data_IF_918829222318
#
_entry.id   IF_918829222318
#
_cell.length_a   1.000
_cell.length_b   1.000
_cell.length_c   1.000
_cell.angle_alpha   90.00
_cell.angle_beta   90.00
_cell.angle_gamma   90.00
#
_symmetry.space_group_name_H-M   'P 1'
#
loop_
_entity.id
_entity.type
_entity.pdbx_description
1 polymer ?
#
# COMPACT_ATOMS: atom_id res chain seq x y z
N UNK A 1 34.10 -16.13 -14.69
CA UNK A 1 33.01 -15.18 -13.68
C UNK A 1 31.71 -15.25 -14.09
N UNK A 2 31.25 -15.94 -13.60
CA UNK A 2 29.25 -15.83 -13.94
C UNK A 2 28.53 -14.40 -13.33
N UNK A 3 27.63 -13.92 -14.21
CA UNK A 3 27.19 -12.76 -14.26
C UNK A 3 25.89 -12.93 -13.27
N UNK A 4 25.66 -12.03 -12.41
CA UNK A 4 24.76 -12.04 -10.90
C UNK A 4 23.51 -12.28 -11.69
N UNK A 5 22.43 -12.83 -11.61
CA UNK A 5 21.11 -12.55 -11.68
C UNK A 5 20.42 -11.06 -11.33
N UNK A 6 20.68 -10.04 -11.72
CA UNK A 6 19.96 -9.14 -11.67
C UNK A 6 18.95 -9.11 -11.26
N UNK A 7 17.98 -9.38 -9.80
CA UNK A 7 16.40 -9.53 -9.71
C UNK A 7 15.98 -8.75 -10.82
N UNK A 8 15.10 -9.27 -12.01
CA UNK A 8 14.34 -9.14 -12.35
C UNK A 8 13.32 -7.95 -12.13
N UNK A 9 13.10 -7.23 -11.49
CA UNK A 9 12.47 -6.67 -11.07
C UNK A 9 10.89 -6.36 -11.88
N UNK A 10 10.29 -7.02 -12.83
CA UNK A 10 9.30 -7.03 -13.67
C UNK A 10 8.54 -5.68 -13.70
N UNK A 11 7.97 -5.30 -12.35
CA UNK A 11 7.44 -4.01 -12.34
C UNK A 11 8.35 -2.74 -11.63
N UNK A 12 8.23 -1.96 -12.16
CA UNK A 12 9.42 -0.33 -11.71
C UNK A 12 8.58 0.29 -10.19
N UNK A 13 9.61 0.20 -9.29
CA UNK A 13 9.16 1.10 -8.16
C UNK A 13 8.19 2.05 -7.82
N UNK A 14 8.16 2.96 -8.90
CA UNK A 14 7.25 4.06 -8.99
C UNK A 14 5.21 3.60 -9.09
N UNK A 15 5.77 2.61 -9.66
CA UNK A 15 4.34 1.46 -9.96
C UNK A 15 3.87 1.02 -8.43
N UNK A 16 4.72 0.59 -8.09
CA UNK A 16 4.30 -0.05 -7.18
C UNK A 16 4.34 0.86 -6.07
N UNK A 17 4.73 2.40 -5.78
CA UNK A 17 4.68 3.65 -4.74
C UNK A 17 2.68 4.21 -5.22
N UNK A 18 2.61 4.03 -6.61
CA UNK A 18 1.14 4.15 -6.97
C UNK A 18 0.45 3.51 -6.55
N UNK A 19 0.49 2.21 -7.06
CA UNK A 19 -0.71 1.06 -6.11
C UNK A 19 -0.57 1.51 -4.65
N UNK A 20 0.85 1.54 -3.83
CA UNK A 20 0.14 1.60 -2.66
C UNK A 20 -0.24 2.96 -2.18
N UNK A 21 -0.17 4.18 -2.82
CA UNK A 21 -0.71 5.33 -2.85
C UNK A 21 -2.28 5.52 -3.03
N UNK A 22 -2.69 4.28 -3.67
CA UNK A 22 -4.09 4.29 -3.07
C UNK A 22 -4.50 2.93 -2.47
N UNK A 23 -3.97 1.46 -2.09
CA UNK A 23 -4.12 0.89 -1.43
C UNK A 23 -4.53 1.09 0.02
N UNK A 24 -3.67 2.02 0.38
CA UNK A 24 -3.53 2.22 2.06
C UNK A 24 -4.61 3.14 2.41
N UNK A 25 -4.89 4.30 1.38
CA UNK A 25 -5.92 5.15 1.68
C UNK A 25 -7.79 4.62 1.88
N UNK A 26 -7.47 3.47 0.50
CA UNK A 26 -8.72 2.83 0.46
C UNK A 26 -9.09 1.59 1.54
N UNK A 27 -7.62 1.23 2.31
CA UNK A 27 -8.18 0.22 3.49
C UNK A 27 -8.27 1.15 4.45
N UNK A 28 -7.61 2.11 4.47
CA UNK A 28 -8.28 2.92 5.88
C UNK A 28 -9.37 3.73 5.74
N UNK A 29 -10.54 4.31 4.44
CA UNK A 29 -11.36 4.68 4.41
C UNK A 29 -12.57 3.34 4.75
N UNK A 30 -12.23 1.77 4.19
CA UNK A 30 -13.05 0.87 4.58
C UNK A 30 -12.80 0.62 6.01
N UNK A 31 -11.90 0.89 6.78
CA UNK A 31 -11.68 0.53 8.21
C UNK A 31 -12.66 1.70 8.75
N UNK A 32 -12.56 2.58 8.56
CA UNK A 32 -13.20 3.72 8.79
C UNK A 32 -14.94 3.42 9.03
N UNK A 33 -15.51 3.09 7.55
CA UNK A 33 -16.57 2.91 7.72
C UNK A 33 -17.49 1.33 8.10
N UNK A 34 -16.29 0.32 8.94
CA UNK A 34 -16.57 -0.25 10.03
C UNK A 34 -16.67 -0.08 11.27
N UNK A 35 -15.82 0.70 11.76
CA UNK A 35 -14.93 1.12 12.61
C UNK A 35 -16.24 2.13 13.89
N UNK A 36 -16.80 1.68 14.85
CA UNK A 36 -17.56 2.46 15.78
C UNK A 36 -17.67 3.57 15.84
N UNK A 37 -16.45 4.34 16.19
CA UNK A 37 -16.03 5.53 16.00
C UNK A 37 -15.44 6.19 14.97
N UNK A 38 -15.63 5.56 13.63
CA UNK A 38 -15.38 6.30 11.99
C UNK A 38 -14.15 6.55 12.07
N UNK A 39 -13.42 5.80 12.98
CA UNK A 39 -11.65 6.11 13.12
C UNK A 39 -11.39 4.71 12.59
N UNK A 40 -9.88 5.13 11.92
CA UNK A 40 -8.91 3.77 11.66
C UNK A 40 -7.43 4.67 12.09
N UNK A 41 -7.32 3.18 13.34
CA UNK A 41 -5.65 4.07 13.46
C UNK A 41 -4.60 3.12 12.61
N UNK A 42 -3.70 3.31 12.76
CA UNK A 42 -2.00 3.10 12.30
C UNK A 42 -2.32 1.40 12.42
N UNK A 43 -1.85 1.09 13.65
CA UNK A 43 -2.16 -0.52 14.01
C UNK A 43 -3.23 -1.19 13.73
N UNK A 44 -4.83 -0.49 13.09
CA UNK A 44 -5.46 -1.21 12.40
C UNK A 44 -5.38 -1.57 10.92
N UNK A 45 -4.47 -0.51 9.85
CA UNK A 45 -3.81 -0.62 8.89
C UNK A 45 -2.88 -1.31 8.96
N UNK A 46 -1.80 -1.90 9.54
CA UNK A 46 -0.68 -2.65 9.94
C UNK A 46 -0.87 -3.79 10.08
N UNK A 47 -2.37 -4.22 11.04
CA UNK A 47 -2.73 -5.55 11.17
C UNK A 47 -3.40 -6.28 9.78
N UNK A 48 -3.83 -5.12 9.07
CA UNK A 48 -4.67 -5.76 7.91
C UNK A 48 -3.59 -6.04 6.79
N UNK A 49 -2.32 -5.08 6.65
CA UNK A 49 -1.47 -5.45 5.81
C UNK A 49 -0.67 -6.97 6.33
N UNK A 50 -0.46 -6.90 7.80
CA UNK A 50 -0.06 -8.03 7.98
C UNK A 50 -0.53 -9.30 7.77
N UNK A 51 -1.78 -9.32 7.75
CA UNK A 51 -2.75 -10.37 6.75
C UNK A 51 -2.72 -10.39 5.56
N UNK A 52 -2.54 -9.25 4.94
CA UNK A 52 -2.29 -9.65 3.13
C UNK A 52 -0.80 -10.19 3.00
N UNK A 53 0.15 -9.73 3.99
CA UNK A 53 1.74 -10.42 3.78
C UNK A 53 1.23 -11.93 4.30
N UNK A 54 0.81 -12.34 5.08
CA UNK A 54 0.68 -13.75 5.74
C UNK A 54 -0.01 -14.63 4.62
N UNK A 55 -1.46 -14.01 4.26
CA UNK A 55 -1.59 -14.80 3.08
C UNK A 55 -0.99 -14.93 1.62
N UNK A 56 -0.04 -14.45 1.62
CA UNK A 56 1.09 -14.03 0.42
C UNK A 56 1.99 -15.47 1.09
N UNK A 57 2.30 -15.39 1.96
CA UNK A 57 3.30 -16.60 2.52
C UNK A 57 2.69 -17.98 2.51
N UNK A 58 1.53 -17.61 2.91
CA UNK A 58 0.88 -19.69 3.30
C UNK A 58 0.86 -19.84 2.34
N UNK A 59 1.01 -18.91 0.61
CA UNK A 59 0.53 -20.14 -0.45
C UNK A 59 2.04 -20.20 -1.20
N UNK A 60 3.22 -19.65 -0.35
CA UNK A 60 4.21 -19.67 -1.04
C UNK A 60 4.75 -21.47 -0.86
N UNK A 61 4.60 -21.95 -2.25
CA UNK A 61 5.33 -23.36 -2.27
C UNK A 61 6.93 -23.84 -1.85
N UNK A 62 7.64 -22.53 -1.30
CA UNK A 62 8.91 -22.64 -0.70
C UNK A 62 8.95 -22.95 0.54
N UNK A 63 7.90 -22.02 0.75
CA UNK A 63 7.77 -22.19 2.20
C UNK A 63 7.54 -23.51 2.84
N UNK A 64 8.49 -24.40 3.52
CA UNK A 64 8.13 -25.56 4.07
C UNK A 64 8.70 -26.12 5.32
N UNK A 65 9.59 -25.50 5.59
CA UNK A 65 9.83 -25.82 6.89
C UNK A 65 9.90 -24.01 7.86
N UNK A 66 9.93 -24.68 9.11
CA UNK A 66 10.26 -23.11 10.22
C UNK A 66 11.19 -22.64 9.59
N UNK A 67 12.77 -23.15 9.25
CA UNK A 67 13.80 -22.56 8.68
C UNK A 67 13.38 -21.28 7.16
N UNK A 68 12.54 -21.56 6.88
CA UNK A 68 12.13 -21.15 5.47
C UNK A 68 11.36 -19.98 5.97
N UNK A 69 10.06 -20.28 6.83
CA UNK A 69 9.36 -18.92 7.63
C UNK A 69 10.26 -17.95 8.19
N UNK A 70 11.20 -18.36 9.23
CA UNK A 70 11.92 -17.42 9.43
C UNK A 70 12.61 -16.94 8.67
N UNK A 71 13.37 -17.27 7.26
CA UNK A 71 14.42 -16.53 6.21
C UNK A 71 12.93 -15.34 5.41
N UNK A 72 11.98 -15.56 5.03
CA UNK A 72 11.00 -15.36 4.51
C UNK A 72 10.55 -13.84 5.48
N UNK A 73 10.80 -13.91 7.05
CA UNK A 73 10.45 -12.63 7.66
C UNK A 73 11.61 -12.19 7.74
N UNK A 74 12.75 -12.59 7.66
CA UNK A 74 13.63 -11.59 7.31
C UNK A 74 14.03 -10.73 6.21
N UNK A 75 13.57 -11.30 4.80
CA UNK A 75 13.24 -10.59 4.28
C UNK A 75 12.17 -9.18 3.65
N UNK A 76 11.18 -9.61 4.56
CA UNK A 76 9.98 -8.77 5.11
C UNK A 76 10.91 -7.58 5.73
N UNK A 77 11.55 -8.05 6.50
CA UNK A 77 11.57 -6.83 7.46
C UNK A 77 12.55 -5.92 6.50
N UNK A 78 13.66 -6.46 5.69
CA UNK A 78 14.40 -6.14 4.76
C UNK A 78 14.18 -4.63 3.74
N UNK A 79 12.41 -5.31 3.21
CA UNK A 79 12.08 -4.53 2.36
C UNK A 79 11.19 -3.19 2.94
N UNK A 80 10.45 -3.41 3.90
CA UNK A 80 10.08 -2.38 5.25
C UNK A 80 10.96 -1.70 5.23
N UNK A 81 12.35 -2.20 6.37
CA UNK A 81 13.36 -1.09 6.56
C UNK A 81 13.63 -0.46 5.47
N UNK A 82 14.05 -0.80 4.31
CA UNK A 82 14.25 0.27 2.61
C UNK A 82 13.29 0.82 2.45
N UNK A 83 12.26 0.39 2.65
CA UNK A 83 11.19 1.18 1.62
C UNK A 83 11.00 2.58 2.71
N UNK A 84 10.89 2.54 4.04
CA UNK A 84 10.56 3.16 5.36
C UNK A 84 11.97 4.26 5.23
N UNK A 85 13.23 3.68 5.28
CA UNK A 85 14.25 4.73 4.20
C UNK A 85 14.11 5.61 3.28
N UNK A 86 13.82 5.08 2.07
CA UNK A 86 13.39 5.11 0.87
C UNK A 86 12.08 6.92 1.11
N UNK A 87 10.92 6.55 1.11
CA UNK A 87 10.12 7.41 1.66
C UNK A 87 10.54 8.47 2.69
N UNK A 88 11.66 8.31 3.48
CA UNK A 88 11.71 9.28 3.83
C UNK A 88 12.91 10.07 3.49
N UNK A 89 13.94 9.50 3.05
CA UNK A 89 14.43 9.89 2.29
C UNK A 89 14.09 11.24 0.67
N UNK A 90 13.27 10.76 0.26
CA UNK A 90 12.38 11.39 -0.58
C UNK A 90 11.89 12.09 -0.14
N UNK A 91 11.74 12.92 1.14
CA UNK A 91 10.79 13.70 1.66
C UNK A 91 11.41 15.24 1.51
N UNK A 92 11.40 16.08 0.60
CA UNK A 92 12.12 17.13 0.36
C UNK A 92 12.49 18.12 1.69
N UNK A 93 12.02 17.79 3.14
CA UNK A 93 11.81 18.61 4.23
C UNK A 93 11.33 18.01 5.13
N UNK A 94 11.49 18.11 6.50
CA UNK A 94 10.62 17.28 7.49
C UNK A 94 9.13 17.92 8.02
N UNK A 95 9.22 19.04 7.05
CA UNK A 95 8.04 19.80 7.19
C UNK A 95 7.06 19.77 5.96
N UNK A 96 7.70 19.03 4.93
CA UNK A 96 6.81 19.08 3.60
C UNK A 96 5.97 17.59 3.97
N UNK A 97 4.90 17.48 3.37
CA UNK A 97 3.45 16.34 3.40
C UNK A 97 4.67 15.26 3.20
N UNK A 98 3.85 14.26 3.91
CA UNK A 98 4.64 12.30 3.98
C UNK A 98 4.09 11.89 2.93
N UNK A 99 4.31 10.49 2.16
CA UNK A 99 3.86 10.04 1.29
C UNK A 99 2.30 9.45 1.41
N UNK A 100 2.38 9.03 2.67
CA UNK A 100 0.99 8.44 3.20
C UNK A 100 0.09 10.26 3.14
N UNK A 101 0.61 11.11 3.86
CA UNK A 101 -0.61 12.76 3.72
C UNK A 101 -0.80 12.84 1.91
N UNK A 102 0.01 12.73 0.99
CA UNK A 102 0.09 13.47 0.00
C UNK A 102 -1.06 12.07 -0.98
N UNK A 103 -0.70 10.81 -0.61
CA UNK A 103 -1.73 9.49 -0.98
C UNK A 103 -2.84 9.97 -0.51
N UNK A 104 -3.76 9.69 0.64
CA UNK A 104 -4.66 10.31 1.10
C UNK A 104 -5.57 12.06 0.44
N UNK A 105 -4.55 12.82 0.59
CA UNK A 105 -5.24 14.31 -0.07
C UNK A 105 -5.23 13.78 -1.79
N UNK A 106 -4.75 13.10 -2.58
CA UNK A 106 -4.85 12.96 -4.35
C UNK A 106 -6.42 11.59 -4.02
N UNK A 107 -6.65 10.49 -2.99
CA UNK A 107 -6.94 9.37 -2.85
C UNK A 107 -8.82 10.16 -2.71
N UNK A 108 -8.79 11.46 -2.03
CA UNK A 108 -10.08 12.18 -1.67
C UNK A 108 -10.45 12.64 -3.13
N UNK A 109 -9.38 13.80 -4.09
CA UNK A 109 -9.78 14.56 -5.36
C UNK A 109 -10.10 13.40 -5.89
N UNK A 110 -9.80 11.67 -6.11
CA UNK A 110 -10.27 10.86 -6.69
C UNK A 110 -11.43 10.44 -6.80
N UNK A 111 -11.56 10.46 -5.54
CA UNK A 111 -13.11 9.91 -4.75
C UNK A 111 -14.39 11.07 -5.38
N UNK A 112 -13.78 12.36 -4.97
CA UNK A 112 -14.96 13.77 -5.01
C UNK A 112 -14.83 13.72 -6.76
N UNK A 113 -13.82 13.40 -7.83
CA UNK A 113 -13.99 13.12 -9.01
C UNK A 113 -15.16 12.21 -9.81
N UNK A 114 -15.13 11.06 -9.09
CA UNK A 114 -15.49 9.94 -9.42
C UNK A 114 -17.04 10.54 -9.20
N UNK A 115 -17.53 10.80 -8.16
CA UNK A 115 -18.85 11.27 -7.35
C UNK A 115 -19.31 12.38 -8.60
N UNK A 116 -18.65 12.88 -8.87
CA UNK A 116 -19.37 13.89 -9.81
C UNK A 116 -19.49 13.74 -11.11
N UNK A 117 -18.55 12.69 -11.63
CA UNK A 117 -18.68 12.00 -13.04
C UNK A 117 -20.11 11.33 -12.96
N UNK A 118 -20.27 10.48 -11.77
CA UNK A 118 -21.69 9.81 -11.61
C UNK A 118 -22.67 10.33 -11.57
N UNK A 119 -22.68 11.70 -11.06
CA UNK A 119 -24.07 12.26 -10.89
C UNK A 119 -24.42 12.86 -12.68
N UNK A 120 -23.16 13.64 -13.16
CA UNK A 120 -23.72 13.75 -14.28
C UNK A 120 -23.78 12.71 -15.61
N UNK A 121 -23.73 11.55 -15.13
CA UNK A 121 -23.79 10.31 -15.95
C UNK A 121 -25.55 10.30 -15.82
N UNK A 122 -25.63 9.94 -14.63
CA UNK A 122 -27.58 9.70 -13.82
C UNK A 122 -28.17 10.95 -14.41
N UNK A 123 -27.99 11.96 -14.50
CA UNK A 123 -28.59 12.89 -15.15
C UNK A 123 -29.08 13.00 -15.92
N UNK A 124 -27.72 12.73 -17.44
CA UNK A 124 -27.60 12.68 -18.97
C UNK A 124 -28.81 11.11 -19.33
N UNK A 125 -29.12 10.32 -18.32
CA UNK A 125 -29.95 9.64 -18.16
C UNK A 125 -31.28 9.61 -17.52
N UNK A 126 -31.61 10.70 -17.19
CA UNK A 126 -33.02 11.13 -16.62
C UNK A 126 -33.49 12.24 -17.48
N UNK A 127 -33.21 12.87 -18.57
CA UNK A 127 -33.42 14.10 -19.84
C UNK A 127 -33.95 12.27 -20.93
#
# INVERSE_FOLDING_TARGET
>A
MAASPTPDFAVADDAKKAIAAHMVPGVMQALRDVSVDQVATADDILDVLAICIAAVLENDTHITTPKHTRQAMETIETFVKRRARQLRDERQSLDAPSFLARAIDQYRKDQAAFEDQLSKARDRLSD
#
